data_IF_250848412485
#
_entry.id   IF_250848412485
#
_cell.length_a   1.000
_cell.length_b   1.000
_cell.length_c   1.000
_cell.angle_alpha   90.00
_cell.angle_beta   90.00
_cell.angle_gamma   90.00
#
_symmetry.space_group_name_H-M   'P 1'
#
loop_
_entity.id
_entity.type
_entity.pdbx_description
1 polymer ?
#
# COMPACT_ATOMS: atom_id res chain seq x y z
N UNK A 1 27.89 -2.09 -11.65
CA UNK A 1 26.41 -2.00 -11.58
C UNK A 1 26.25 -0.61 -10.32
N UNK A 2 25.50 0.59 -11.04
CA UNK A 2 25.23 1.00 -9.86
C UNK A 2 23.90 0.77 -8.83
N UNK A 3 24.20 0.42 -7.78
CA UNK A 3 23.04 -0.12 -6.89
C UNK A 3 21.79 0.83 -6.14
N UNK A 4 20.75 1.07 -6.72
CA UNK A 4 19.50 1.84 -6.36
C UNK A 4 19.47 1.84 -5.93
N UNK A 5 19.58 2.48 -4.57
CA UNK A 5 19.35 2.77 -2.59
C UNK A 5 18.11 3.95 -2.53
N UNK A 6 16.97 3.62 -2.17
CA UNK A 6 16.58 5.10 -1.12
C UNK A 6 16.48 4.44 0.35
N UNK A 7 16.26 6.10 0.78
CA UNK A 7 15.56 5.68 2.43
C UNK A 7 14.26 5.23 3.02
N UNK A 8 14.32 4.55 3.50
CA UNK A 8 12.83 4.25 3.88
C UNK A 8 12.16 5.61 4.52
N UNK A 9 12.67 6.56 5.06
CA UNK A 9 12.17 7.54 5.13
C UNK A 9 11.11 8.48 4.46
N UNK A 10 11.60 8.24 2.96
CA UNK A 10 10.86 8.39 2.12
C UNK A 10 9.72 8.17 1.55
N UNK A 11 9.06 6.64 2.37
CA UNK A 11 7.93 5.90 2.74
C UNK A 11 7.15 6.38 3.54
N UNK A 12 7.67 6.69 4.57
CA UNK A 12 6.69 7.33 6.11
C UNK A 12 5.69 8.50 5.57
N UNK A 13 4.39 7.94 6.07
CA UNK A 13 3.49 8.27 5.50
C UNK A 13 2.16 7.90 5.26
N UNK A 14 1.34 8.83 4.75
CA UNK A 14 0.25 8.24 4.06
C UNK A 14 0.62 8.45 2.46
N UNK A 15 -0.44 7.14 1.69
CA UNK A 15 -0.18 7.15 0.05
C UNK A 15 -1.34 6.98 -0.47
N UNK A 16 -1.69 7.22 -1.53
CA UNK A 16 -2.98 7.36 -2.28
C UNK A 16 -2.77 6.84 -3.27
N UNK A 17 -3.78 6.18 -4.30
CA UNK A 17 -4.08 5.25 -5.80
C UNK A 17 -5.81 5.37 -5.51
N UNK A 18 -6.12 5.32 -6.87
CA UNK A 18 -7.17 4.58 -6.83
C UNK A 18 -7.17 4.22 -8.53
N UNK A 19 -7.65 3.20 -9.01
CA UNK A 19 -7.94 3.12 -10.28
C UNK A 19 -9.57 2.15 -10.30
N UNK A 20 -9.87 1.62 -11.54
CA UNK A 20 -11.09 1.17 -11.71
C UNK A 20 -11.00 -0.54 -11.90
N UNK A 21 -12.31 -0.82 -11.36
CA UNK A 21 -12.44 -2.79 -11.11
C UNK A 21 -13.19 -2.91 -13.07
N UNK A 22 -12.54 -4.52 -12.96
CA UNK A 22 -13.34 -5.11 -13.92
C UNK A 22 -14.92 -4.66 -13.93
N UNK A 23 -15.33 -4.13 -13.13
CA UNK A 23 -16.75 -4.19 -13.34
C UNK A 23 -17.27 -2.53 -13.13
N UNK A 24 -16.07 -1.75 -13.27
CA UNK A 24 -16.00 0.00 -13.53
C UNK A 24 -16.15 0.49 -11.82
N UNK A 25 -16.12 -0.04 -11.14
CA UNK A 25 -16.50 0.41 -9.68
C UNK A 25 -14.84 1.26 -9.45
N UNK A 26 -15.16 2.13 -8.89
CA UNK A 26 -13.27 2.83 -8.33
C UNK A 26 -13.02 2.02 -7.15
N UNK A 27 -11.91 1.87 -7.25
CA UNK A 27 -11.14 0.97 -6.19
C UNK A 27 -9.84 2.09 -5.76
N UNK A 28 -10.16 2.44 -4.35
CA UNK A 28 -9.35 3.30 -3.87
C UNK A 28 -8.22 2.60 -2.92
N UNK A 29 -7.33 2.90 -2.52
CA UNK A 29 -5.89 2.15 -1.83
C UNK A 29 -5.43 3.59 -1.71
N UNK A 30 -5.57 3.45 0.40
CA UNK A 30 -4.80 4.24 1.05
C UNK A 30 -3.36 3.11 1.74
N UNK A 31 -2.27 3.61 1.97
CA UNK A 31 -1.36 2.84 2.53
C UNK A 31 -0.65 3.84 3.15
N UNK A 32 -0.97 3.22 4.55
CA UNK A 32 0.01 4.15 5.52
C UNK A 32 1.25 2.93 6.06
N UNK A 33 2.39 3.82 5.51
CA UNK A 33 3.62 3.67 6.66
C UNK A 33 4.23 3.98 7.55
N UNK A 34 4.45 3.11 8.47
CA UNK A 34 5.35 3.84 9.72
C UNK A 34 6.43 3.63 9.86
N UNK A 35 6.97 4.81 11.16
CA UNK A 35 8.41 4.48 11.03
C UNK A 35 9.12 3.36 11.65
N UNK A 36 8.65 2.52 12.16
CA UNK A 36 8.79 1.25 13.28
C UNK A 36 8.31 -0.28 12.61
N UNK A 37 8.20 0.42 11.33
CA UNK A 37 7.61 -0.67 10.24
C UNK A 37 6.46 -1.60 10.20
N UNK A 38 5.54 -0.64 10.94
CA UNK A 38 3.85 -1.39 10.77
C UNK A 38 3.17 -0.79 9.44
N UNK A 39 2.61 -1.49 8.40
CA UNK A 39 1.62 -0.87 7.81
C UNK A 39 0.37 -0.83 7.86
N UNK A 40 -0.88 -0.22 7.47
CA UNK A 40 -1.76 0.13 7.32
C UNK A 40 -2.21 0.25 5.72
N UNK A 41 -2.73 -1.20 5.01
CA UNK A 41 -3.28 -0.93 3.65
C UNK A 41 -4.70 -1.24 3.85
N UNK A 42 -5.80 -0.02 3.19
CA UNK A 42 -7.28 -0.07 3.19
C UNK A 42 -7.41 0.03 1.64
N UNK A 43 -8.18 -1.05 1.40
CA UNK A 43 -8.82 -1.13 -0.23
C UNK A 43 -10.26 -0.86 0.20
N UNK A 44 -10.81 0.19 -0.45
CA UNK A 44 -12.57 0.64 -0.33
C UNK A 44 -12.63 0.54 -2.00
N UNK A 45 -13.68 -0.01 -2.30
CA UNK A 45 -14.58 -0.11 -3.67
C UNK A 45 -15.59 0.70 -3.17
N UNK A 46 -15.54 1.45 -4.34
CA UNK A 46 -17.11 2.07 -4.23
C UNK A 46 -18.17 2.04 -5.48
N UNK A 47 -19.59 2.32 -5.27
CA UNK A 47 -20.30 1.93 -6.48
C UNK A 47 -20.34 3.01 -7.44
N UNK A 48 -20.97 3.25 -8.85
CA UNK A 48 -20.80 4.20 -9.85
C UNK A 48 -22.13 5.16 -8.97
N UNK A 49 -22.30 5.68 -7.75
CA UNK A 49 -22.72 6.73 -7.03
C UNK A 49 -21.81 6.79 -6.05
N UNK A 50 -20.76 6.38 -5.60
CA UNK A 50 -19.33 6.30 -4.64
C UNK A 50 -20.18 5.95 -3.31
N UNK A 51 -20.82 5.18 -3.15
CA UNK A 51 -21.59 4.76 -2.14
C UNK A 51 -20.40 3.20 -1.77
N UNK A 52 -19.71 3.25 -0.61
CA UNK A 52 -18.69 1.81 -0.43
C UNK A 52 -19.55 1.06 -0.16
N UNK A 53 -19.23 -0.45 -1.26
CA UNK A 53 -19.91 -1.50 -1.48
C UNK A 53 -18.84 -2.41 -0.93
N UNK A 54 -17.02 -2.45 -0.99
CA UNK A 54 -16.57 -3.27 -0.03
C UNK A 54 -15.15 -2.57 0.85
N UNK A 55 -14.89 -2.93 2.10
CA UNK A 55 -13.41 -2.54 2.29
C UNK A 55 -12.89 -3.40 3.07
N UNK A 56 -11.79 -3.66 2.95
CA UNK A 56 -10.94 -4.34 3.48
C UNK A 56 -9.23 -3.88 3.89
N UNK A 57 -9.17 -4.01 5.11
CA UNK A 57 -8.25 -3.14 5.99
C UNK A 57 -6.81 -4.54 5.94
N UNK A 58 -5.87 -4.42 5.60
CA UNK A 58 -4.70 -5.09 5.60
C UNK A 58 -3.41 -4.19 6.87
N UNK A 59 -3.32 -4.98 7.60
CA UNK A 59 -2.01 -4.87 8.84
C UNK A 59 -0.43 -5.48 8.91
N UNK A 60 0.46 -5.23 9.04
CA UNK A 60 1.24 -5.98 8.75
C UNK A 60 2.68 -5.28 8.66
N UNK A 61 3.65 -5.87 8.69
CA UNK A 61 5.18 -5.33 8.73
C UNK A 61 5.40 -5.45 7.33
N UNK A 62 6.59 -3.64 7.00
CA UNK A 62 6.81 -3.24 5.97
C UNK A 62 8.67 -3.13 6.28
N UNK A 63 8.99 -3.55 4.73
CA UNK A 63 10.74 -2.81 4.82
C UNK A 63 10.90 -2.63 3.47
N UNK A 64 12.13 -1.83 3.15
CA UNK A 64 12.77 -0.82 2.02
C UNK A 64 14.28 -1.43 2.66
N UNK A 65 15.25 -2.39 1.65
CA UNK A 65 16.32 -2.23 1.75
C UNK A 65 16.92 -2.31 -0.47
N UNK A 66 17.86 -1.26 -0.43
CA UNK A 66 18.15 -0.91 -1.78
C UNK A 66 16.60 -0.44 -2.41
N UNK A 67 16.58 -1.18 -3.20
CA UNK A 67 15.34 -0.74 -4.03
C UNK A 67 14.11 -1.99 -4.43
N UNK A 68 14.32 -2.80 -3.26
CA UNK A 68 13.44 -3.97 -2.62
C UNK A 68 12.41 -3.32 -1.41
N UNK A 69 11.23 -2.88 -1.91
CA UNK A 69 10.16 -2.79 -1.29
C UNK A 69 9.53 -4.21 -0.16
N UNK A 70 8.92 -5.27 0.26
CA UNK A 70 8.52 -5.97 0.78
C UNK A 70 7.69 -5.76 2.41
N UNK A 71 6.60 -6.58 1.93
CA UNK A 71 5.14 -6.16 3.15
C UNK A 71 5.07 -7.69 3.16
N UNK A 72 4.99 -7.72 4.44
CA UNK A 72 4.06 -9.02 5.15
C UNK A 72 3.10 -8.79 6.28
N UNK A 73 1.85 -9.42 5.85
CA UNK A 73 0.31 -8.99 6.03
C UNK A 73 0.20 -10.34 7.52
N UNK A 74 -0.11 -9.31 8.75
CA UNK A 74 -0.09 -10.29 9.81
C UNK A 74 -2.23 -10.28 10.52
N UNK A 75 -2.67 -9.48 9.63
CA UNK A 75 -3.93 -9.19 10.37
C UNK A 75 -4.86 -8.42 9.25
N UNK A 76 -6.08 -8.58 8.90
CA UNK A 76 -6.83 -8.19 8.17
C UNK A 76 -8.21 -8.03 8.61
N UNK A 77 -8.71 -6.26 8.78
CA UNK A 77 -9.89 -6.29 8.93
C UNK A 77 -11.01 -6.06 8.21
N UNK A 78 -11.62 -7.11 8.30
CA UNK A 78 -12.99 -7.32 7.19
C UNK A 78 -14.66 -7.61 7.82
N UNK A 79 -15.36 -6.16 7.40
CA UNK A 79 -16.55 -5.56 8.16
C UNK A 79 -16.65 -5.46 9.40
N UNK A 80 -15.47 -4.69 10.37
CA UNK A 80 -15.02 -4.24 11.30
C UNK A 80 -14.51 -5.24 12.18
N UNK A 81 -14.12 -6.81 11.64
CA UNK A 81 -14.06 -7.62 12.41
C UNK A 81 -11.88 -7.83 12.13
N UNK A 82 -11.66 -8.22 13.78
CA UNK A 82 -9.91 -8.42 12.84
C UNK A 82 -10.01 -9.96 12.88
N UNK A 83 -8.85 -9.79 12.19
CA UNK A 83 -8.55 -11.77 11.69
C UNK A 83 -7.19 -11.75 11.48
N UNK A 84 -6.97 -12.75 12.06
CA UNK A 84 -4.93 -13.20 12.00
C UNK A 84 -4.99 -13.93 10.50
N UNK A 85 -4.10 -13.08 9.97
CA UNK A 85 -3.53 -14.10 8.40
C UNK A 85 -3.22 -14.96 8.58
N UNK A 86 -3.30 -16.07 7.74
CA UNK A 86 -2.61 -17.22 7.72
C UNK A 86 -0.92 -17.27 7.46
N UNK A 87 -0.16 -17.62 8.72
CA UNK A 87 1.49 -16.97 7.83
C UNK A 87 2.55 -17.94 7.06
N UNK A 88 1.66 -19.58 6.76
CA UNK A 88 1.98 -20.24 5.73
C UNK A 88 1.35 -19.74 4.72
N UNK A 89 0.48 -18.92 4.26
CA UNK A 89 -0.02 -18.81 3.18
C UNK A 89 1.11 -17.32 2.26
N UNK A 90 1.75 -18.00 0.97
CA UNK A 90 2.54 -17.24 0.59
C UNK A 90 2.19 -15.82 0.13
N UNK A 91 0.79 -15.87 -0.42
CA UNK A 91 0.01 -14.06 -0.58
C UNK A 91 0.43 -13.77 0.71
N UNK A 92 0.75 -14.10 1.77
CA UNK A 92 0.98 -13.00 2.79
C UNK A 92 1.90 -12.00 2.88
N UNK A 93 2.87 -12.39 1.76
CA UNK A 93 4.00 -11.96 1.90
C UNK A 93 4.69 -11.52 0.28
N UNK A 94 4.49 -10.51 0.24
CA UNK A 94 4.59 -9.31 -1.22
C UNK A 94 5.68 -8.88 -1.17
N UNK A 95 6.86 -8.55 -2.75
CA UNK A 95 7.74 -8.33 -2.85
C UNK A 95 7.88 -7.19 -4.15
N UNK A 96 8.86 -6.08 -4.16
CA UNK A 96 8.17 -5.60 -5.16
C UNK A 96 9.77 -4.64 -5.56
N UNK A 97 9.85 -4.48 -6.71
CA UNK A 97 10.77 -3.56 -6.64
C UNK A 97 10.33 -2.12 -7.52
N UNK A 98 11.09 -1.63 -6.30
CA UNK A 98 11.18 0.57 -6.83
C UNK A 98 11.55 1.05 -8.05
N UNK A 99 10.77 1.15 -8.49
CA UNK A 99 11.07 2.18 -9.74
C UNK A 99 11.87 3.49 -9.64
N UNK A 100 10.70 4.10 -9.03
CA UNK A 100 10.23 5.83 -8.47
C UNK A 100 10.30 6.17 -7.80
N UNK A 101 11.38 7.03 -6.04
CA UNK A 101 10.76 7.25 -5.04
C UNK A 101 11.02 8.65 -4.82
N UNK A 102 10.20 9.27 -4.52
CA UNK A 102 10.66 10.65 -3.77
C UNK A 102 9.70 11.08 -2.98
N UNK A 103 9.04 12.95 -2.44
CA UNK A 103 8.17 12.98 -1.75
C UNK A 103 7.14 12.96 -2.34
N UNK A 104 6.55 12.99 -3.25
CA UNK A 104 5.30 13.02 -4.05
C UNK A 104 5.10 11.42 -4.47
N UNK A 105 5.70 11.05 -4.97
CA UNK A 105 5.62 9.44 -5.85
C UNK A 105 6.21 8.85 -5.37
N UNK A 106 5.70 6.99 -5.24
CA UNK A 106 5.83 5.94 -5.06
C UNK A 106 5.67 5.14 -6.04
N UNK A 107 6.71 4.74 -6.60
CA UNK A 107 6.13 3.92 -8.38
C UNK A 107 7.01 2.56 -7.96
N UNK A 108 6.64 1.89 -7.94
CA UNK A 108 7.26 0.11 -7.63
C UNK A 108 6.30 -0.94 -8.43
N UNK A 109 7.03 -2.19 -9.01
CA UNK A 109 6.46 -3.33 -9.32
C UNK A 109 6.66 -4.24 -8.74
N UNK A 110 5.69 -5.14 -8.65
CA UNK A 110 5.67 -7.12 -8.35
C UNK A 110 6.29 -7.45 -8.73
N UNK A 111 7.62 -8.04 -7.92
CA UNK A 111 8.78 -8.73 -8.67
C UNK A 111 8.18 -10.20 -9.23
N UNK A 112 6.66 -10.30 -8.99
CA UNK A 112 6.07 -11.68 -9.73
C UNK A 112 5.05 -11.96 -10.33
N UNK A 113 4.49 -10.51 -10.63
CA UNK A 113 3.17 -10.35 -11.76
C UNK A 113 3.78 -9.63 -12.47
N UNK A 114 4.65 -8.90 -12.20
CA UNK A 114 5.25 -7.47 -12.67
C UNK A 114 4.52 -6.35 -13.00
N UNK A 115 3.43 -6.10 -12.32
CA UNK A 115 2.33 -5.33 -12.04
C UNK A 115 2.62 -4.00 -11.66
N UNK A 116 2.56 -2.72 -12.11
CA UNK A 116 2.86 -1.61 -11.76
C UNK A 116 1.67 -0.91 -11.04
N UNK A 117 2.19 -0.34 -9.81
CA UNK A 117 2.04 0.48 -9.00
C UNK A 117 2.23 1.94 -8.66
N UNK A 118 1.25 2.82 -8.96
CA UNK A 118 2.01 4.39 -8.80
C UNK A 118 0.94 5.20 -7.52
N UNK A 119 1.68 5.16 -6.14
CA UNK A 119 0.98 5.97 -5.07
C UNK A 119 1.41 7.39 -5.41
N UNK A 120 0.42 8.47 -5.00
CA UNK A 120 0.59 9.55 -4.42
C UNK A 120 1.05 10.05 -3.16
N UNK A 121 1.96 10.79 -2.74
CA UNK A 121 1.78 11.52 -1.50
C UNK A 121 0.32 12.22 -0.84
N UNK A 122 -0.09 11.47 0.37
CA UNK A 122 -0.79 12.29 0.99
C UNK A 122 -0.84 12.99 1.51
N UNK A 123 -0.81 14.56 1.36
CA UNK A 123 -0.31 15.80 2.03
C UNK A 123 -1.55 15.97 3.55
N UNK A 124 -1.26 15.89 4.25
CA UNK A 124 -2.05 16.35 5.51
C UNK A 124 -1.52 17.59 5.69
N UNK A 125 -2.88 18.44 5.44
CA UNK A 125 -3.30 20.05 4.93
C UNK A 125 -2.51 20.24 6.69
N UNK A 126 -1.71 21.32 7.33
CA UNK A 126 -1.39 21.36 8.63
C UNK A 126 -2.30 22.75 8.97
N UNK A 127 -3.95 22.73 8.07
CA UNK A 127 -4.66 23.70 8.05
C UNK A 127 -5.51 24.22 9.15
N UNK A 128 -5.34 23.51 10.31
CA UNK A 128 -6.28 24.17 11.66
C UNK A 128 -5.39 24.04 12.95
N UNK A 129 -4.65 24.86 13.42
CA UNK A 129 -4.94 25.16 14.58
C UNK A 129 -5.26 27.05 14.36
#
# INVERSE_FOLDING_TARGET
MSKTSYSRTLLFGRWYRSDLDDHGNECVEYAQLNSDGSFEFSFITLDSKGDVIDKVIELGDWGLVADIHFTFTKNELVNEQLYAADLNNDDNYQAYKVITLNHKLFHYQHLLTNEEYIMRRVVDNPGHC
#
